data_IF_044164234905
#
_entry.id   IF_044164234905
#
_cell.length_a   1.000
_cell.length_b   1.000
_cell.length_c   1.000
_cell.angle_alpha   90.00
_cell.angle_beta   90.00
_cell.angle_gamma   90.00
#
_symmetry.space_group_name_H-M   'P 1'
#
loop_
_entity.id
_entity.type
_entity.pdbx_description
1 polymer ?
#
# COMPACT_ATOMS: atom_id res chain seq x y z
N UNK A 1 21.10 8.44 22.46
CA UNK A 1 21.16 7.63 20.95
C UNK A 1 19.62 8.05 20.17
N UNK A 2 19.68 8.21 18.92
CA UNK A 2 18.39 8.59 17.93
C UNK A 2 17.68 7.18 18.09
N UNK A 3 16.18 7.14 18.62
CA UNK A 3 15.67 6.39 18.12
C UNK A 3 14.84 5.88 17.09
N UNK A 4 15.48 4.77 15.78
CA UNK A 4 15.20 4.40 14.72
C UNK A 4 13.89 3.71 14.78
N UNK A 5 13.09 5.03 14.09
CA UNK A 5 11.57 4.20 14.12
C UNK A 5 11.58 2.63 13.03
N UNK A 6 11.19 1.91 12.65
CA UNK A 6 10.98 0.98 11.70
C UNK A 6 9.84 1.78 10.81
N UNK A 7 9.79 1.20 9.50
CA UNK A 7 8.50 2.02 8.62
C UNK A 7 7.18 1.36 9.25
N UNK A 8 7.18 0.12 9.80
CA UNK A 8 6.16 -0.43 10.45
C UNK A 8 5.81 0.09 11.19
N UNK A 9 6.36 0.52 12.42
CA UNK A 9 6.63 1.19 13.78
C UNK A 9 6.01 2.50 13.53
N UNK A 10 6.15 3.69 12.48
CA UNK A 10 5.92 4.99 11.80
C UNK A 10 4.36 4.89 11.24
N UNK A 11 4.28 3.81 11.08
CA UNK A 11 2.78 3.02 10.45
C UNK A 11 1.79 2.69 11.52
N UNK A 12 2.21 2.66 13.00
CA UNK A 12 1.79 2.00 13.81
C UNK A 12 1.51 2.50 14.85
N UNK A 13 2.64 3.22 15.61
CA UNK A 13 2.87 3.25 16.90
C UNK A 13 2.19 4.64 17.24
N UNK A 14 1.71 5.15 18.44
CA UNK A 14 0.77 6.47 18.03
C UNK A 14 2.32 7.45 17.95
N UNK A 15 1.95 8.89 16.78
CA UNK A 15 2.61 9.54 16.76
C UNK A 15 2.53 10.78 17.38
N UNK A 16 3.92 10.94 18.54
CA UNK A 16 4.45 11.92 19.30
C UNK A 16 3.51 13.32 18.65
N UNK A 17 3.18 13.99 19.80
CA UNK A 17 2.71 15.61 19.62
C UNK A 17 3.70 16.31 18.75
N UNK A 18 3.03 17.05 17.74
CA UNK A 18 3.38 17.58 16.93
C UNK A 18 4.56 17.19 15.81
N UNK A 19 4.42 15.78 15.36
CA UNK A 19 4.69 15.16 14.18
C UNK A 19 3.82 14.99 13.19
N UNK A 20 4.31 15.16 12.30
CA UNK A 20 3.04 15.80 11.00
C UNK A 20 2.78 14.08 10.50
N UNK A 21 1.34 13.97 10.16
CA UNK A 21 0.55 12.62 9.67
C UNK A 21 1.52 11.98 8.90
N UNK A 22 1.30 10.50 8.64
CA UNK A 22 2.45 9.64 7.50
C UNK A 22 1.43 9.31 6.54
N UNK A 23 1.05 9.50 5.38
CA UNK A 23 0.24 9.53 4.70
C UNK A 23 -0.30 7.99 4.35
N UNK A 24 0.99 7.20 4.01
CA UNK A 24 0.47 5.63 4.47
C UNK A 24 0.02 4.87 5.80
N UNK A 25 -0.11 5.64 6.94
CA UNK A 25 -0.80 5.19 8.02
C UNK A 25 -1.96 4.99 8.02
N UNK A 26 -3.35 5.91 7.44
CA UNK A 26 -4.21 5.50 7.02
C UNK A 26 -5.27 4.34 6.33
N UNK A 27 -4.37 4.56 5.48
CA UNK A 27 -4.25 3.62 4.13
C UNK A 27 -4.15 2.16 4.96
N UNK A 28 -3.17 2.25 5.61
CA UNK A 28 -2.61 1.11 6.37
C UNK A 28 -3.02 0.56 7.24
N UNK A 29 -3.47 0.91 8.51
CA UNK A 29 -4.77 0.83 8.97
C UNK A 29 -6.06 -0.06 8.54
N UNK A 30 -6.89 0.91 7.15
CA UNK A 30 -7.88 0.30 6.48
C UNK A 30 -7.85 -0.79 6.24
N UNK A 31 -6.32 -0.89 5.80
CA UNK A 31 -6.28 -2.53 4.66
C UNK A 31 -6.25 -3.67 5.83
N UNK A 32 -5.44 -3.53 7.29
CA UNK A 32 -5.58 -4.16 8.37
C UNK A 32 -7.16 -4.74 8.90
N UNK A 33 -7.72 -3.79 8.67
CA UNK A 33 -9.32 -3.77 9.64
C UNK A 33 -9.92 -5.06 8.26
N UNK A 34 -9.71 -4.48 7.53
CA UNK A 34 -10.34 -5.58 6.02
C UNK A 34 -9.36 -7.18 6.15
N UNK A 35 -8.22 -7.52 6.87
CA UNK A 35 -7.87 -8.73 6.60
C UNK A 35 -7.17 -8.88 6.03
N UNK A 36 -6.50 -7.41 4.93
CA UNK A 36 -5.37 -7.28 4.08
C UNK A 36 -4.07 -7.15 4.57
N UNK A 37 -3.07 -8.47 4.33
CA UNK A 37 -2.17 -8.48 5.47
C UNK A 37 -0.56 -8.09 4.20
N UNK A 38 -1.12 -6.67 3.82
CA UNK A 38 -0.02 -5.64 3.48
C UNK A 38 1.01 -5.82 4.56
N UNK A 39 2.26 -5.48 4.00
CA UNK A 39 3.37 -4.90 3.97
C UNK A 39 4.47 -3.82 3.64
N UNK A 40 4.58 -3.07 4.66
CA UNK A 40 5.49 -2.09 4.20
C UNK A 40 6.94 -2.59 3.30
N UNK A 41 7.13 -1.71 2.21
CA UNK A 41 8.37 -2.74 1.49
C UNK A 41 9.50 -1.45 0.70
N UNK A 42 10.60 -1.56 0.71
CA UNK A 42 11.12 -0.59 -0.03
C UNK A 42 11.60 -0.60 -0.78
N UNK A 43 11.55 0.68 -1.99
CA UNK A 43 11.66 0.42 -3.45
C UNK A 43 12.02 0.98 -4.38
N UNK A 44 13.12 1.65 -3.17
CA UNK A 44 14.40 2.13 -3.90
C UNK A 44 14.62 3.72 -3.58
N UNK A 45 15.81 4.43 -3.34
CA UNK A 45 16.08 6.22 -3.65
C UNK A 45 15.74 6.82 -2.23
N UNK A 46 14.88 5.72 -1.31
CA UNK A 46 14.47 6.36 -0.45
C UNK A 46 12.64 6.29 0.02
N UNK A 47 12.13 5.65 -1.46
CA UNK A 47 11.09 5.59 -1.71
C UNK A 47 10.33 3.58 -0.58
N UNK A 48 9.13 3.79 -0.64
CA UNK A 48 8.24 2.63 0.38
C UNK A 48 6.89 2.41 -0.39
N UNK A 49 6.64 1.67 -0.30
CA UNK A 49 5.28 1.22 -0.73
C UNK A 49 4.35 0.24 -0.06
N UNK A 50 3.09 0.21 -0.18
CA UNK A 50 2.32 -1.44 0.93
C UNK A 50 2.46 -2.51 -0.49
N UNK A 51 3.24 -3.63 0.05
CA UNK A 51 3.38 -4.81 -0.05
C UNK A 51 2.11 -5.48 0.04
N UNK A 52 1.31 -6.36 -0.96
CA UNK A 52 0.63 -7.47 -0.39
C UNK A 52 1.22 -8.74 -1.71
N UNK A 53 1.55 -9.88 -0.96
CA UNK A 53 1.99 -10.84 -1.54
C UNK A 53 0.92 -11.19 -1.91
N UNK A 54 0.98 -12.38 -3.20
CA UNK A 54 -0.37 -13.26 -3.82
C UNK A 54 0.38 -14.01 -4.72
N UNK A 55 -0.45 -15.44 -4.59
CA UNK A 55 0.39 -16.58 -5.16
C UNK A 55 0.72 -16.52 -6.75
N UNK A 56 0.42 -15.56 -7.52
CA UNK A 56 0.57 -15.37 -8.90
C UNK A 56 1.08 -13.80 -9.18
N UNK A 57 1.45 -13.54 -8.35
CA UNK A 57 2.18 -11.85 -8.32
C UNK A 57 2.10 -10.66 -6.71
N UNK A 58 1.91 -9.77 -7.15
CA UNK A 58 2.09 -8.55 -5.87
C UNK A 58 1.10 -7.27 -6.20
N UNK A 59 0.76 -7.04 -5.43
CA UNK A 59 0.17 -5.85 -5.64
C UNK A 59 0.91 -4.65 -4.79
N UNK A 60 1.32 -3.42 -4.78
CA UNK A 60 2.04 -2.33 -4.20
C UNK A 60 1.08 -1.14 -4.48
N UNK A 61 0.57 -0.82 -3.60
CA UNK A 61 0.23 0.92 -3.33
C UNK A 61 1.25 1.56 -2.48
N UNK A 62 1.21 2.83 -3.69
CA UNK A 62 2.07 4.04 -3.75
C UNK A 62 1.47 5.01 -4.59
N UNK A 63 2.34 6.14 -3.96
CA UNK A 63 1.96 7.62 -4.33
C UNK A 63 3.21 7.60 -4.62
N UNK A 64 3.56 8.33 -5.82
CA UNK A 64 5.05 8.58 -6.80
C UNK A 64 6.14 7.56 -6.15
N UNK A 65 5.90 6.66 -5.49
CA UNK A 65 6.83 5.42 -4.96
C UNK A 65 6.87 6.16 -2.90
N UNK A 66 6.65 6.89 -2.72
CA UNK A 66 6.54 6.48 -1.10
C UNK A 66 5.13 7.02 -0.01
N UNK A 67 4.96 5.92 0.96
CA UNK A 67 4.47 6.14 2.17
C UNK A 67 4.41 6.45 3.31
N UNK A 68 6.06 6.94 3.49
CA UNK A 68 6.14 6.84 4.46
C UNK A 68 7.02 8.58 4.44
N UNK A 69 6.05 9.65 4.10
CA UNK A 69 6.07 11.29 3.88
C UNK A 69 5.25 11.68 4.73
N UNK A 70 5.55 12.96 4.72
CA UNK A 70 4.22 13.65 5.12
C UNK A 70 2.91 13.82 4.64
N UNK A 71 1.89 13.75 4.83
CA UNK A 71 0.44 13.55 4.43
C UNK A 71 0.17 14.97 3.35
N UNK A 72 1.20 16.09 4.07
CA UNK A 72 1.11 17.43 3.22
C UNK A 72 1.49 17.36 1.57
N UNK A 73 2.07 16.29 1.61
CA UNK A 73 3.30 16.19 0.25
C UNK A 73 3.10 15.15 -0.66
N UNK A 74 1.73 14.22 -0.32
CA UNK A 74 1.15 13.33 -1.18
C UNK A 74 0.14 13.90 -2.29
N UNK A 75 0.11 13.28 -3.33
CA UNK A 75 -0.95 13.50 -4.35
C UNK A 75 -1.84 12.59 -4.44
N UNK A 76 -1.77 11.56 -6.01
CA UNK A 76 -2.58 10.37 -6.50
C UNK A 76 -1.87 9.44 -6.34
N UNK A 77 -2.76 8.48 -5.61
CA UNK A 77 -2.47 6.90 -5.07
C UNK A 77 -2.70 6.01 -6.27
N UNK A 78 -1.72 4.81 -6.41
CA UNK A 78 -1.86 4.14 -7.59
C UNK A 78 -1.60 2.79 -6.75
N UNK A 79 -2.50 1.79 -6.71
CA UNK A 79 -2.74 0.74 -6.83
C UNK A 79 -2.51 -0.55 -7.91
N UNK A 80 -0.97 -0.81 -7.80
CA UNK A 80 -0.92 -1.79 -9.07
C UNK A 80 -0.95 -3.40 -8.88
N UNK A 81 -1.41 -4.03 -9.44
CA UNK A 81 -1.49 -5.72 -9.31
C UNK A 81 0.27 -5.88 -10.74
N UNK A 82 0.66 -6.45 -10.04
CA UNK A 82 2.11 -7.21 -11.11
C UNK A 82 2.28 -8.77 -10.73
N UNK A 83 2.21 -9.42 -12.27
CA UNK A 83 2.30 -10.79 -12.50
C UNK A 83 3.73 -11.20 -12.44
N UNK A 84 4.08 -12.23 -11.56
CA UNK A 84 5.66 -12.73 -11.75
C UNK A 84 6.53 -13.36 -12.82
N UNK A 85 7.53 -13.16 -12.55
CA UNK A 85 8.29 -12.04 -12.42
C UNK A 85 8.82 -11.55 -13.19
N UNK A 86 9.13 -10.15 -14.21
CA UNK A 86 10.66 -9.98 -14.34
C UNK A 86 11.01 -8.72 -13.51
N UNK A 87 11.23 -9.14 -12.40
CA UNK A 87 11.85 -7.65 -11.53
C UNK A 87 10.87 -7.38 -10.82
N UNK A 88 10.95 -7.11 -9.46
CA UNK A 88 10.17 -6.44 -8.31
C UNK A 88 10.36 -4.75 -8.66
N UNK A 89 11.20 -4.29 -10.03
CA UNK A 89 11.79 -3.21 -10.27
C UNK A 89 11.45 -2.86 -11.67
N UNK A 90 11.34 -3.93 -12.10
CA UNK A 90 11.40 -3.98 -13.99
C UNK A 90 10.47 -4.21 -14.61
N UNK A 91 9.27 -3.75 -13.86
CA UNK A 91 8.10 -4.54 -14.79
C UNK A 91 8.19 -3.42 -16.21
N UNK A 92 7.75 -3.64 -16.90
CA UNK A 92 7.89 -2.76 -17.69
C UNK A 92 6.08 -2.43 -17.88
N UNK A 93 6.39 -0.91 -17.63
CA UNK A 93 4.72 0.19 -17.60
C UNK A 93 3.73 -0.71 -18.47
N UNK A 94 3.53 -1.63 -19.31
CA UNK A 94 2.69 -2.15 -20.04
C UNK A 94 2.37 -3.71 -19.51
N UNK A 95 2.80 -4.00 -18.52
CA UNK A 95 2.34 -4.95 -17.98
C UNK A 95 1.47 -4.94 -16.79
N UNK A 96 1.36 -3.84 -16.00
CA UNK A 96 0.50 -3.39 -14.47
C UNK A 96 -0.83 -3.59 -14.87
N UNK A 97 -1.49 -4.30 -13.65
CA UNK A 97 -3.05 -4.00 -13.79
C UNK A 97 -3.27 -3.05 -12.94
N UNK A 98 -3.91 -1.63 -13.42
CA UNK A 98 -4.40 -0.76 -12.34
C UNK A 98 -5.45 -1.31 -11.50
N UNK A 99 -5.44 -1.39 -9.80
CA UNK A 99 -6.30 -1.69 -9.10
C UNK A 99 -7.45 -0.44 -8.84
N UNK A 100 -6.64 0.46 -8.62
CA UNK A 100 -7.05 1.87 -8.22
C UNK A 100 -6.07 2.84 -8.21
N UNK A 101 -7.00 3.95 -8.72
CA UNK A 101 -6.59 5.08 -8.69
C UNK A 101 -7.15 6.19 -8.09
N UNK A 102 -6.67 7.02 -7.20
CA UNK A 102 -7.09 7.94 -6.83
C UNK A 102 -6.75 9.29 -6.49
N UNK A 103 -7.65 10.25 -6.56
CA UNK A 103 -7.77 11.97 -6.88
C UNK A 103 -6.96 12.30 -5.32
N UNK A 104 -7.54 11.90 -4.47
CA UNK A 104 -6.74 12.60 -3.07
C UNK A 104 -5.77 11.71 -2.53
N UNK A 105 -5.73 12.45 -1.36
CA UNK A 105 -4.26 11.91 -0.39
C UNK A 105 -4.79 10.81 0.42
N UNK A 106 -3.96 9.95 0.64
CA UNK A 106 -4.38 9.04 1.43
C UNK A 106 -4.00 9.49 3.05
N UNK A 107 -3.92 10.92 3.58
CA UNK A 107 -3.94 11.25 4.50
C UNK A 107 -5.63 11.45 5.20
N UNK A 108 -7.15 11.17 4.16
CA UNK A 108 -7.94 11.16 4.69
C UNK A 108 -9.10 9.72 4.67
N UNK A 109 -9.26 9.89 6.04
CA UNK A 109 -9.99 8.36 6.09
C UNK A 109 -10.94 7.69 4.77
N UNK A 110 -11.71 8.96 4.47
CA UNK A 110 -12.58 8.16 3.48
C UNK A 110 -11.64 7.34 2.52
N UNK A 111 -10.89 8.63 2.27
CA UNK A 111 -10.40 7.80 0.77
C UNK A 111 -9.34 7.02 1.17
N UNK A 112 -8.35 6.58 2.15
CA UNK A 112 -8.03 5.39 2.61
C UNK A 112 -8.67 4.12 2.78
N UNK A 113 -10.33 4.42 3.17
CA UNK A 113 -11.23 3.61 3.13
C UNK A 113 -11.76 3.17 1.66
N UNK A 114 -11.69 3.49 1.25
CA UNK A 114 -12.75 3.86 -0.97
C UNK A 114 -11.12 3.30 -0.89
N UNK A 115 -9.73 3.28 -1.39
CA UNK A 115 -8.75 2.34 -1.51
C UNK A 115 -8.95 1.11 -1.13
N UNK A 116 -9.08 0.67 0.35
CA UNK A 116 -9.09 -0.64 1.12
C UNK A 116 -10.39 -1.42 0.56
N UNK A 117 -11.36 -0.57 0.55
CA UNK A 117 -12.63 -1.24 0.06
C UNK A 117 -12.71 -1.87 -1.96
N UNK A 118 -11.52 -1.04 -2.58
CA UNK A 118 -11.91 -1.19 -3.82
C UNK A 118 -10.51 -2.41 -3.60
N UNK A 119 -9.59 -2.86 -3.19
CA UNK A 119 -8.57 -3.85 -2.91
C UNK A 119 -9.17 -5.22 -2.21
N UNK A 120 -9.82 -4.92 -1.62
CA UNK A 120 -10.38 -6.02 -0.53
C UNK A 120 -11.72 -7.17 -1.43
N UNK A 121 -12.26 -5.93 -2.71
CA UNK A 121 -13.12 -6.34 -3.63
C UNK A 121 -13.11 -6.96 -4.33
N UNK A 122 -11.24 -6.82 -5.30
CA UNK A 122 -10.21 -6.83 -6.07
C UNK A 122 -9.92 -8.13 -5.69
N UNK A 123 -9.41 -8.26 -4.77
CA UNK A 123 -8.34 -9.35 -4.30
C UNK A 123 -9.45 -10.77 -4.06
N UNK A 124 -10.66 -10.22 -3.50
CA UNK A 124 -11.82 -11.36 -3.42
C UNK A 124 -12.51 -11.90 -4.30
N UNK A 125 -12.86 -10.90 -6.25
CA UNK A 125 -12.92 -11.30 -7.04
C UNK A 125 -11.58 -12.54 -7.79
N UNK A 126 -10.51 -11.91 -7.27
CA UNK A 126 -9.04 -12.73 -8.20
C UNK A 126 -9.34 -14.15 -7.45
N UNK A 127 -9.83 -14.15 -6.36
CA UNK A 127 -9.71 -15.47 -5.14
C UNK A 127 -10.92 -15.98 -6.10
N UNK A 128 -12.16 -16.15 -6.20
CA UNK A 128 -13.40 -16.51 -6.88
C UNK A 128 -12.59 -16.95 -8.50
N UNK A 129 -12.01 -16.52 -8.79
CA UNK A 129 -11.36 -17.16 -10.54
C UNK A 129 -10.40 -17.77 -10.78
N UNK A 130 -9.63 -18.04 -8.99
CA UNK A 130 -8.22 -18.92 -9.50
C UNK A 130 -8.28 -20.07 -8.03
N UNK A 131 -9.52 -19.50 -7.32
CA UNK A 131 -9.52 -20.57 -6.60
C UNK A 131 -8.74 -20.43 -5.07
N UNK A 132 -7.89 -19.68 -5.11
CA UNK A 132 -7.11 -19.29 -3.59
C UNK A 132 -8.06 -18.15 -2.68
N UNK A 133 -7.35 -18.88 -1.59
CA UNK A 133 -7.55 -18.47 0.24
C UNK A 133 -6.27 -17.84 0.44
N UNK A 134 -6.64 -16.79 0.99
CA UNK A 134 -5.59 -15.97 2.00
C UNK A 134 -5.46 -16.82 3.22
N UNK A 135 -4.02 -17.23 3.27
CA UNK A 135 -4.04 -17.53 4.91
C UNK A 135 -4.38 -16.50 5.79
N UNK A 136 -5.11 -17.03 7.00
CA UNK A 136 -5.30 -15.91 7.89
C UNK A 136 -4.09 -16.33 8.82
#
# INVERSE_FOLDING_TARGET
MPFTRTIESALTDPLPEGEAPIAGRAAYQALRERGLPFVPVHTGGGCFALSLALPNGEVLVADDGQIAHDAADHGAWLACFYAAPSSPYDADEDDVTEVYLGDGTLSFADDCTALADALARWAAARHADTGFVLAS
#
